data_IF_017577518331
#
_entry.id   IF_017577518331
#
_cell.length_a   1.000
_cell.length_b   1.000
_cell.length_c   1.000
_cell.angle_alpha   90.00
_cell.angle_beta   90.00
_cell.angle_gamma   90.00
#
_symmetry.space_group_name_H-M   'P 1'
#
loop_
_entity.id
_entity.type
_entity.pdbx_description
1 polymer ?
#
# COMPACT_ATOMS: atom_id res chain seq x y z
N UNK A 1 2.53 -0.85 -19.19
CA UNK A 1 3.00 -2.45 -18.85
C UNK A 1 2.07 -3.99 -19.17
N UNK A 2 2.79 -4.84 -20.08
CA UNK A 2 2.06 -5.99 -20.91
C UNK A 2 2.31 -7.35 -19.74
N UNK A 3 1.52 -7.81 -19.33
CA UNK A 3 2.60 -9.00 -18.65
C UNK A 3 1.73 -10.19 -18.88
N UNK A 4 2.36 -11.02 -19.69
CA UNK A 4 2.40 -12.65 -20.23
C UNK A 4 2.78 -13.75 -19.24
N UNK A 5 2.17 -14.64 -18.87
CA UNK A 5 2.61 -15.43 -17.87
C UNK A 5 2.26 -16.74 -18.87
N UNK A 6 2.98 -17.96 -19.23
CA UNK A 6 2.78 -19.39 -19.80
C UNK A 6 3.44 -19.95 -19.05
N UNK A 7 2.90 -21.49 -19.18
CA UNK A 7 2.62 -22.61 -18.65
C UNK A 7 3.18 -24.24 -19.91
N UNK A 8 4.25 -24.91 -19.27
CA UNK A 8 4.36 -25.59 -20.16
C UNK A 8 3.14 -26.56 -20.43
N UNK A 9 1.76 -26.22 -19.68
CA UNK A 9 0.61 -26.91 -19.99
C UNK A 9 0.02 -26.19 -21.07
N UNK A 10 0.35 -25.52 -21.22
CA UNK A 10 -0.12 -24.49 -22.66
C UNK A 10 -1.13 -23.25 -22.09
N UNK A 11 -1.02 -23.41 -20.97
CA UNK A 11 -1.69 -22.13 -20.27
C UNK A 11 -1.12 -20.31 -20.79
N UNK A 12 -1.96 -19.66 -21.18
CA UNK A 12 -1.60 -18.36 -21.83
C UNK A 12 -2.45 -17.41 -20.75
N UNK A 13 -1.77 -16.67 -19.88
CA UNK A 13 -2.51 -15.72 -19.09
C UNK A 13 -2.17 -13.85 -19.44
N UNK A 14 -2.80 -13.11 -20.09
CA UNK A 14 -2.23 -11.87 -20.25
C UNK A 14 -2.99 -11.44 -19.14
N UNK A 15 -2.23 -9.64 -18.85
CA UNK A 15 -2.45 -9.07 -18.42
C UNK A 15 -2.31 -7.66 -19.14
N UNK A 16 -2.55 -6.45 -18.82
CA UNK A 16 -2.15 -5.03 -19.01
C UNK A 16 -2.34 -3.88 -18.15
N UNK A 17 -1.62 -3.30 -18.04
CA UNK A 17 -2.11 -1.78 -17.22
C UNK A 17 -1.15 -0.69 -17.55
N UNK A 18 -1.82 0.02 -17.31
CA UNK A 18 -0.69 1.90 -17.38
C UNK A 18 -1.17 2.66 -16.16
N UNK A 19 -0.18 3.24 -16.16
CA UNK A 19 -0.17 3.83 -15.14
C UNK A 19 0.97 5.38 -15.59
N UNK A 20 0.60 6.66 -14.81
CA UNK A 20 1.35 7.68 -15.00
C UNK A 20 1.58 8.15 -13.93
N UNK A 21 3.05 8.41 -13.47
CA UNK A 21 3.27 9.29 -12.19
C UNK A 21 3.96 10.56 -12.47
N UNK A 22 3.82 11.76 -11.55
CA UNK A 22 4.58 13.23 -11.39
C UNK A 22 5.13 12.87 -10.12
N UNK A 23 6.04 13.57 -9.94
CA UNK A 23 6.78 13.79 -8.78
C UNK A 23 7.43 15.26 -8.77
N UNK A 24 7.40 16.08 -7.73
CA UNK A 24 7.89 17.52 -7.80
C UNK A 24 8.68 17.62 -6.57
N UNK A 25 10.11 18.14 -6.10
CA UNK A 25 11.04 18.57 -5.21
C UNK A 25 10.92 20.10 -5.22
N UNK A 26 10.93 20.78 -3.91
CA UNK A 26 10.97 22.02 -3.87
C UNK A 26 12.16 22.42 -2.94
N UNK A 27 12.97 23.26 -3.03
CA UNK A 27 13.79 23.72 -2.25
C UNK A 27 13.49 25.29 -1.46
N UNK A 28 13.14 25.32 -0.35
CA UNK A 28 12.77 26.70 0.26
C UNK A 28 13.79 26.96 0.73
N UNK A 29 13.97 28.48 0.55
CA UNK A 29 15.23 29.44 1.37
C UNK A 29 15.11 30.13 2.00
N UNK A 30 15.16 30.71 3.48
CA UNK A 30 14.50 31.77 3.81
C UNK A 30 15.68 32.40 5.64
N UNK A 31 16.76 33.13 5.26
CA UNK A 31 17.37 33.87 6.59
C UNK A 31 18.19 32.54 6.78
N UNK A 32 19.09 32.32 5.93
CA UNK A 32 19.89 31.05 5.81
C UNK A 32 19.19 29.68 6.21
N UNK A 33 18.37 29.20 6.72
CA UNK A 33 17.73 28.24 6.41
C UNK A 33 17.20 27.49 5.34
N UNK A 34 16.85 26.54 4.61
CA UNK A 34 17.03 25.52 3.62
C UNK A 34 16.25 24.24 4.16
N UNK A 35 14.91 24.14 3.75
CA UNK A 35 14.03 22.80 3.54
C UNK A 35 13.87 22.18 2.16
N UNK A 36 13.70 20.93 2.49
CA UNK A 36 13.35 20.33 1.09
C UNK A 36 12.23 19.84 1.23
N UNK A 37 11.10 19.86 0.53
CA UNK A 37 9.97 19.24 0.17
C UNK A 37 9.56 18.48 -1.13
N UNK A 38 8.91 17.09 -0.99
CA UNK A 38 8.46 16.44 -2.36
C UNK A 38 6.93 16.15 -2.04
N UNK A 39 6.66 16.00 -3.58
CA UNK A 39 5.46 15.64 -3.41
C UNK A 39 4.75 14.60 -5.04
N UNK A 40 3.77 13.80 -5.03
CA UNK A 40 3.88 12.95 -6.05
C UNK A 40 2.66 12.79 -6.07
N UNK A 41 1.98 12.69 -7.62
CA UNK A 41 0.27 11.94 -7.64
C UNK A 41 0.75 10.43 -8.89
N UNK A 42 0.05 9.52 -8.80
CA UNK A 42 -0.02 8.90 -10.05
C UNK A 42 -1.94 8.67 -10.16
N UNK A 43 -1.75 8.25 -11.49
CA UNK A 43 -3.04 8.17 -12.33
C UNK A 43 -2.93 7.14 -13.49
N UNK A 44 -4.09 7.07 -14.15
CA UNK A 44 -4.70 6.01 -15.58
C UNK A 44 -4.24 6.88 -16.62
N UNK A 45 -4.20 8.34 -16.68
CA UNK A 45 -4.02 9.28 -17.70
C UNK A 45 -3.27 11.07 -17.12
N UNK A 46 -2.36 11.01 -17.70
CA UNK A 46 -1.74 12.64 -16.96
C UNK A 46 -3.04 13.85 -17.02
N UNK A 47 -3.99 13.63 -18.18
CA UNK A 47 -4.96 14.74 -17.60
C UNK A 47 -5.74 14.71 -16.29
N UNK A 48 -5.59 13.24 -16.03
CA UNK A 48 -6.18 13.25 -14.44
C UNK A 48 -5.08 13.67 -13.01
N UNK A 49 -4.23 14.24 -13.67
CA UNK A 49 -3.34 14.57 -12.21
C UNK A 49 -3.03 16.32 -12.47
N UNK A 50 -3.89 16.62 -12.22
CA UNK A 50 -3.51 18.67 -11.13
C UNK A 50 -2.35 18.62 -11.18
N UNK A 51 -1.43 19.53 -12.03
CA UNK A 51 0.13 18.92 -11.66
C UNK A 51 -0.22 21.10 -11.18
N UNK A 52 -0.79 21.25 -11.24
CA UNK A 52 -0.48 22.99 -10.38
C UNK A 52 -1.03 23.37 -9.24
N UNK A 53 -1.98 22.26 -8.76
CA UNK A 53 -2.11 21.87 -7.18
C UNK A 53 -1.20 21.32 -7.11
N UNK A 54 -0.78 19.96 -6.92
CA UNK A 54 0.64 19.42 -6.71
C UNK A 54 1.79 20.50 -6.54
N UNK A 55 2.08 21.53 -7.51
CA UNK A 55 3.32 22.34 -7.19
C UNK A 55 2.76 23.28 -6.34
N UNK A 56 1.88 23.69 -5.93
CA UNK A 56 1.03 24.59 -5.06
C UNK A 56 1.38 23.98 -3.63
N UNK A 57 0.56 22.50 -3.10
CA UNK A 57 1.18 21.92 -2.37
C UNK A 57 2.37 21.40 -1.67
N UNK A 58 3.28 21.68 -2.54
CA UNK A 58 4.93 20.71 -2.45
C UNK A 58 5.37 22.50 -2.32
N UNK A 59 5.06 23.73 -2.97
CA UNK A 59 6.46 24.53 -2.50
C UNK A 59 5.48 25.28 -1.18
N UNK A 60 4.16 24.77 -0.71
CA UNK A 60 3.65 25.37 0.71
C UNK A 60 4.35 24.83 1.77
N UNK A 61 4.11 23.16 1.36
CA UNK A 61 5.26 22.48 2.39
C UNK A 61 6.51 22.71 2.31
N UNK A 62 7.06 23.29 1.41
CA UNK A 62 8.60 23.24 1.48
C UNK A 62 8.90 24.85 2.49
N UNK A 63 7.71 25.64 2.04
CA UNK A 63 7.61 26.87 3.24
C UNK A 63 7.27 26.88 4.44
N UNK A 64 6.47 26.01 4.93
CA UNK A 64 5.79 25.50 6.16
C UNK A 64 6.98 24.80 6.98
N UNK A 65 7.45 24.77 6.65
CA UNK A 65 9.00 23.44 7.11
C UNK A 65 10.53 24.41 7.74
N UNK A 66 10.44 25.87 6.91
CA UNK A 66 11.31 26.36 7.25
C UNK A 66 11.31 27.03 8.76
N UNK A 67 12.09 27.31 9.82
CA UNK A 67 12.01 27.18 10.62
C UNK A 67 11.74 26.34 11.86
N UNK A 68 11.29 25.38 11.28
CA UNK A 68 10.35 24.38 12.08
C UNK A 68 11.99 23.90 13.54
N UNK A 69 11.17 23.69 14.88
CA UNK A 69 12.05 23.12 15.76
C UNK A 69 11.69 22.45 16.12
N UNK A 70 12.25 21.63 17.23
CA UNK A 70 11.93 20.53 17.79
C UNK A 70 11.34 20.65 18.87
N UNK A 71 9.77 19.88 18.78
CA UNK A 71 8.98 19.62 20.23
C UNK A 71 9.62 19.02 21.40
N UNK A 72 8.99 19.49 22.45
CA UNK A 72 9.94 18.79 23.67
C UNK A 72 9.07 17.53 23.88
N UNK A 73 10.31 16.30 24.63
CA UNK A 73 9.61 15.07 24.45
C UNK A 73 8.55 14.67 25.28
N UNK A 74 7.38 14.07 24.83
CA UNK A 74 5.96 13.83 25.33
C UNK A 74 4.73 13.18 24.78
N UNK A 75 4.15 12.99 25.03
CA UNK A 75 2.77 12.16 24.69
C UNK A 75 2.10 13.06 23.98
N UNK A 76 1.56 12.77 22.45
CA UNK A 76 0.61 13.83 22.00
C UNK A 76 -0.51 12.68 20.96
N UNK A 77 -1.47 13.94 21.28
CA UNK A 77 -2.42 13.64 19.98
C UNK A 77 -1.81 13.61 18.60
N UNK A 78 -1.81 12.74 17.74
CA UNK A 78 -0.90 13.05 16.50
C UNK A 78 -2.25 12.59 15.45
N UNK A 79 -1.94 13.53 14.52
CA UNK A 79 -3.31 13.60 12.79
C UNK A 79 -2.07 12.65 12.19
N UNK A 80 -2.00 11.54 11.43
CA UNK A 80 -1.64 11.33 10.18
C UNK A 80 -1.73 11.55 8.86
N UNK A 81 -1.45 12.72 8.46
CA UNK A 81 -2.02 12.86 7.12
C UNK A 81 -1.76 11.54 6.34
N UNK A 82 -2.66 11.27 4.62
CA UNK A 82 -2.35 10.01 4.31
C UNK A 82 -1.50 9.94 3.82
N UNK A 83 -0.62 10.56 3.33
CA UNK A 83 0.47 9.84 2.49
C UNK A 83 1.49 9.28 3.78
N UNK A 84 1.75 10.26 4.76
CA UNK A 84 2.70 9.66 6.24
C UNK A 84 2.07 8.56 6.61
N UNK A 85 0.92 8.28 6.90
CA UNK A 85 -0.24 6.72 6.97
C UNK A 85 0.13 5.75 6.13
N UNK A 86 0.16 6.06 4.76
CA UNK A 86 0.08 4.98 3.98
C UNK A 86 1.58 4.87 4.08
N UNK A 87 2.95 5.68 4.00
CA UNK A 87 4.24 5.02 3.86
C UNK A 87 4.31 4.26 5.40
N UNK A 88 3.52 4.82 6.30
CA UNK A 88 3.40 3.35 7.64
C UNK A 88 2.89 2.29 7.49
N UNK A 89 1.86 2.18 6.92
CA UNK A 89 1.35 1.13 6.42
C UNK A 89 1.90 -0.04 5.50
N UNK A 90 2.70 0.40 4.39
CA UNK A 90 3.41 0.10 3.98
C UNK A 90 4.25 -0.67 4.75
N UNK A 91 5.47 0.37 5.26
CA UNK A 91 5.88 -0.67 5.81
C UNK A 91 5.72 -1.52 7.10
N UNK A 92 4.40 -1.72 7.39
CA UNK A 92 4.18 -2.69 8.77
C UNK A 92 2.89 -4.04 7.57
N UNK A 93 2.84 -3.55 6.70
CA UNK A 93 2.17 -4.63 5.44
C UNK A 93 2.49 -5.96 5.81
N UNK A 94 4.02 -6.53 5.79
CA UNK A 94 4.92 -7.53 5.82
C UNK A 94 4.18 -8.66 6.71
N UNK A 95 3.32 -7.90 8.24
CA UNK A 95 3.26 -8.60 9.31
C UNK A 95 1.98 -9.51 9.09
N UNK A 96 1.04 -9.06 8.04
CA UNK A 96 0.34 -9.72 6.97
C UNK A 96 0.38 -11.19 6.32
N UNK A 97 1.88 -10.92 5.59
CA UNK A 97 2.40 -12.40 5.08
C UNK A 97 2.46 -13.70 5.67
N UNK A 98 1.95 -15.06 4.91
CA UNK A 98 1.80 -15.95 5.70
C UNK A 98 2.94 -16.22 5.78
N UNK A 99 4.46 -15.77 4.97
CA UNK A 99 6.10 -15.99 4.83
C UNK A 99 6.33 -15.71 6.05
N UNK A 100 6.19 -14.13 6.57
CA UNK A 100 6.41 -13.80 7.63
C UNK A 100 5.86 -14.67 9.54
N UNK A 101 4.87 -15.03 9.05
CA UNK A 101 4.69 -15.51 10.35
C UNK A 101 4.77 -17.09 10.21
N UNK A 102 5.26 -17.52 9.71
CA UNK A 102 6.16 -18.86 9.09
C UNK A 102 7.35 -18.78 9.56
N UNK A 103 7.87 -17.89 9.17
CA UNK A 103 9.58 -17.70 9.44
C UNK A 103 9.32 -16.66 11.57
N UNK A 104 8.41 -16.88 11.93
CA UNK A 104 7.77 -16.60 13.23
C UNK A 104 8.61 -14.80 13.54
N UNK A 105 8.67 -14.22 12.46
CA UNK A 105 8.70 -12.62 12.23
C UNK A 105 7.54 -11.50 12.16
N UNK A 106 6.17 -12.23 12.16
CA UNK A 106 4.76 -11.79 12.23
C UNK A 106 4.19 -12.36 13.75
N UNK A 107 3.96 -10.69 14.31
CA UNK A 107 2.97 -11.00 15.55
C UNK A 107 1.63 -11.15 15.66
N UNK A 108 0.85 -11.75 14.52
CA UNK A 108 -0.31 -11.90 13.80
C UNK A 108 -0.57 -13.34 13.79
N UNK A 109 0.83 -14.04 13.48
CA UNK A 109 0.80 -15.53 13.97
C UNK A 109 -0.05 -16.39 14.58
N UNK A 110 -1.19 -16.75 13.86
CA UNK A 110 -2.50 -17.91 14.64
C UNK A 110 -3.64 -16.57 15.18
N UNK A 111 -3.92 -15.83 15.12
CA UNK A 111 -4.60 -14.32 15.58
C UNK A 111 -5.82 -14.21 14.69
N UNK A 112 -5.87 -15.22 13.83
CA UNK A 112 -7.20 -14.72 12.67
C UNK A 112 -8.10 -14.65 14.01
N UNK A 113 -9.10 -14.03 13.87
CA UNK A 113 -10.58 -13.46 14.51
C UNK A 113 -10.16 -12.75 15.52
N UNK A 114 -8.82 -12.29 15.38
CA UNK A 114 -8.74 -11.72 16.94
C UNK A 114 -8.78 -9.70 16.01
N UNK A 115 -9.19 -8.97 17.45
CA UNK A 115 -9.16 -7.72 17.02
C UNK A 115 -8.11 -7.47 17.29
N UNK A 116 -7.59 -6.53 15.73
CA UNK A 116 -6.20 -5.87 16.07
C UNK A 116 -6.47 -4.48 16.26
N UNK A 117 -7.33 -4.01 15.63
CA UNK A 117 -7.48 -2.72 15.78
C UNK A 117 -9.17 -2.07 16.08
N UNK A 118 -9.66 -0.48 16.22
CA UNK A 118 -10.56 -0.39 16.32
C UNK A 118 -11.94 -1.18 15.37
N UNK A 119 -13.08 -1.25 15.87
CA UNK A 119 -13.97 -1.71 14.89
C UNK A 119 -14.32 -0.80 13.53
N UNK A 120 -14.00 0.43 13.64
CA UNK A 120 -14.67 0.84 12.99
C UNK A 120 -13.62 1.03 11.56
N UNK A 121 -12.65 0.56 11.45
CA UNK A 121 -11.33 0.40 10.72
C UNK A 121 -11.60 -0.94 9.49
N UNK A 122 -11.93 -1.08 8.22
CA UNK A 122 -11.29 -2.10 7.66
C UNK A 122 -9.77 -1.78 6.77
N UNK A 123 -9.09 -2.76 6.18
CA UNK A 123 -7.74 -2.58 5.77
C UNK A 123 -8.19 -3.85 4.49
N UNK A 124 -8.23 -3.25 3.10
CA UNK A 124 -8.71 -3.90 2.58
C UNK A 124 -7.74 -4.12 1.33
N UNK A 125 -7.15 -5.31 0.91
CA UNK A 125 -6.53 -5.62 -0.80
C UNK A 125 -7.27 -5.35 -2.34
N UNK A 126 -7.34 -4.35 -2.66
CA UNK A 126 -8.24 -4.55 -3.98
C UNK A 126 -7.41 -4.16 -5.49
N UNK A 127 -7.18 -5.80 -5.91
CA UNK A 127 -6.35 -5.46 -7.28
C UNK A 127 -6.98 -5.11 -7.94
N UNK A 128 -8.28 -4.54 -7.87
CA UNK A 128 -8.87 -3.95 -9.45
C UNK A 128 -9.73 -2.38 -8.58
N UNK A 129 -9.12 -2.09 -7.62
CA UNK A 129 -9.46 -0.47 -7.03
C UNK A 129 -9.12 0.61 -7.75
N UNK A 130 -9.98 1.42 -8.34
CA UNK A 130 -10.41 2.25 -9.36
C UNK A 130 -8.94 3.53 -9.28
N UNK A 131 -8.64 3.61 -7.96
CA UNK A 131 -8.01 4.78 -8.50
C UNK A 131 -6.13 4.01 -7.93
N UNK A 132 -6.32 3.01 -7.69
CA UNK A 132 -4.94 2.37 -7.69
C UNK A 132 -4.48 2.28 -9.00
N UNK A 133 -3.07 2.36 -8.69
CA UNK A 133 -1.62 2.42 -9.49
C UNK A 133 -1.47 1.13 -9.98
N UNK A 134 -1.70 -0.36 -9.45
CA UNK A 134 -1.93 -1.34 -9.95
C UNK A 134 -3.22 -2.13 -10.29
N UNK A 135 -3.41 -2.54 -11.29
CA UNK A 135 -4.53 -3.73 -11.88
C UNK A 135 -4.46 -5.08 -12.62
N UNK A 136 -4.58 -6.08 -11.76
CA UNK A 136 -3.71 -7.34 -11.97
C UNK A 136 -5.29 -8.37 -11.99
N UNK A 137 -5.51 -9.33 -12.68
CA UNK A 137 -6.21 -10.14 -12.39
C UNK A 137 -5.65 -11.90 -12.25
N UNK A 138 -4.65 -11.95 -12.17
CA UNK A 138 -3.48 -12.55 -11.58
C UNK A 138 -2.57 -12.27 -10.82
N UNK A 139 -1.91 -13.18 -10.21
CA UNK A 139 -0.65 -13.05 -9.09
C UNK A 139 0.69 -13.60 -10.65
N UNK A 140 2.07 -13.56 -10.19
CA UNK A 140 3.18 -14.06 -10.45
C UNK A 140 2.66 -15.19 -10.91
N UNK A 141 2.47 -16.13 -10.10
CA UNK A 141 2.31 -17.71 -10.13
C UNK A 141 1.28 -18.04 -10.55
N UNK A 142 0.49 -17.08 -11.64
CA UNK A 142 -0.87 -17.21 -12.27
C UNK A 142 -1.77 -17.55 -11.46
N UNK A 143 -2.08 -17.54 -10.29
CA UNK A 143 -3.47 -17.45 -9.39
C UNK A 143 -4.04 -16.23 -9.13
N UNK A 144 -5.21 -16.28 -9.83
CA UNK A 144 -6.22 -15.31 -9.92
C UNK A 144 -6.07 -14.56 -8.34
N UNK A 145 -6.43 -13.28 -8.27
CA UNK A 145 -6.61 -12.19 -7.54
C UNK A 145 -7.89 -11.53 -7.04
N UNK A 146 -8.02 -11.17 -5.86
CA UNK A 146 -9.11 -10.84 -5.55
C UNK A 146 -9.13 -9.77 -4.67
N UNK A 147 -10.48 -8.86 -4.71
CA UNK A 147 -10.79 -8.25 -3.21
C UNK A 147 -10.85 -8.95 -1.62
N UNK A 148 -9.93 -8.43 -1.19
CA UNK A 148 -9.97 -9.36 0.19
C UNK A 148 -9.68 -8.64 1.40
N UNK A 149 -10.19 -8.54 2.46
CA UNK A 149 -10.00 -8.31 3.89
C UNK A 149 -8.75 -8.44 4.81
N UNK A 150 -7.65 -8.10 4.76
CA UNK A 150 -6.40 -7.79 5.91
C UNK A 150 -7.21 -7.71 7.40
N UNK A 151 -7.54 -6.57 7.59
CA UNK A 151 -8.95 -6.46 8.92
C UNK A 151 -9.71 -6.04 8.02
N UNK A 152 -10.94 -6.62 8.79
CA UNK A 152 -12.88 -6.77 8.87
C UNK A 152 -13.39 -6.01 10.23
N UNK A 153 -13.56 -5.08 10.11
CA UNK A 153 -14.05 -3.86 11.39
C UNK A 153 -13.49 -4.39 12.52
N UNK A 154 -12.00 -4.27 12.59
CA UNK A 154 -11.10 -4.15 13.91
C UNK A 154 -10.42 -5.56 13.41
N UNK A 155 -11.29 -6.24 13.28
CA UNK A 155 -10.43 -8.19 13.16
C UNK A 155 -9.62 -8.92 12.22
N UNK A 156 -8.55 -9.11 12.55
CA UNK A 156 -7.45 -9.62 11.11
C UNK A 156 -8.09 -10.94 10.83
N UNK A 157 -8.75 -10.75 9.86
CA UNK A 157 -9.52 -11.63 8.93
C UNK A 157 -8.81 -12.84 8.08
N UNK A 158 -7.63 -12.54 7.04
CA UNK A 158 -6.62 -13.39 6.51
C UNK A 158 -5.45 -12.49 6.60
N UNK A 159 -4.54 -13.76 6.54
CA UNK A 159 -3.09 -14.03 5.72
C UNK A 159 -2.67 -13.61 4.29
N UNK A 160 -1.62 -13.39 4.00
CA UNK A 160 -1.62 -13.17 2.31
C UNK A 160 -0.63 -14.44 2.32
N UNK A 161 -1.20 -15.03 1.39
CA UNK A 161 -0.46 -16.66 1.05
C UNK A 161 -0.05 -16.69 -0.70
N UNK A 162 1.27 -16.69 -0.90
CA UNK A 162 2.19 -17.52 -2.16
C UNK A 162 1.52 -18.69 -2.34
N UNK A 163 1.84 -19.60 -3.23
CA UNK A 163 1.84 -20.80 -3.64
C UNK A 163 2.83 -21.68 -2.79
N UNK A 164 3.86 -21.17 -2.44
CA UNK A 164 4.77 -21.93 -1.25
C UNK A 164 4.23 -21.59 0.05
N UNK A 165 3.75 -20.56 0.71
CA UNK A 165 3.45 -20.39 1.88
C UNK A 165 1.69 -21.31 1.93
N UNK A 166 1.36 -21.15 1.16
CA UNK A 166 -0.17 -21.63 1.16
C UNK A 166 0.15 -23.40 1.44
N UNK A 167 0.73 -24.15 0.11
CA UNK A 167 1.47 -25.61 0.51
C UNK A 167 1.95 -25.93 1.64
N UNK A 168 2.76 -25.06 2.66
CA UNK A 168 3.31 -25.18 4.15
C UNK A 168 2.14 -25.19 5.07
N UNK A 169 1.49 -24.16 4.95
CA UNK A 169 -0.32 -24.22 5.27
C UNK A 169 -1.14 -25.16 5.17
N UNK A 170 -0.82 -25.94 4.07
CA UNK A 170 -2.03 -26.86 3.56
C UNK A 170 -3.32 -26.19 2.90
N UNK A 171 -3.40 -25.58 2.67
CA UNK A 171 -4.29 -24.15 2.31
C UNK A 171 -4.18 -23.62 0.63
N UNK A 172 -4.95 -23.06 -0.11
CA UNK A 172 -5.08 -22.52 -1.29
C UNK A 172 -4.00 -20.99 -1.17
N UNK A 173 -3.18 -20.59 -2.75
CA UNK A 173 -3.23 -19.60 -2.16
C UNK A 173 -4.06 -18.36 -2.72
N UNK A 174 -3.59 -17.25 -1.82
CA UNK A 174 -4.84 -16.24 -1.80
C UNK A 174 -4.64 -14.96 -3.28
N UNK A 175 -3.88 -15.46 -4.34
CA UNK A 175 -2.63 -14.70 -5.20
C UNK A 175 -2.01 -13.74 -4.94
N UNK A 176 -1.19 -13.77 -4.13
CA UNK A 176 -0.41 -13.06 -3.64
C UNK A 176 1.06 -13.29 -3.67
N UNK A 177 1.49 -14.19 -4.80
CA UNK A 177 3.02 -14.54 -5.45
C UNK A 177 3.23 -13.01 -6.56
N UNK A 178 3.88 -12.67 -5.62
CA UNK A 178 4.59 -11.08 -6.59
C UNK A 178 6.26 -11.49 -6.45
N UNK A 179 6.86 -10.78 -7.44
CA UNK A 179 8.15 -10.78 -7.69
C UNK A 179 8.48 -9.20 -7.42
N UNK A 180 9.29 -8.97 -6.95
CA UNK A 180 10.29 -7.65 -7.20
C UNK A 180 10.81 -6.92 -8.28
N UNK A 181 11.09 -8.05 -9.40
CA UNK A 181 11.45 -7.65 -11.15
C UNK A 181 11.81 -9.15 -11.69
N UNK A 182 11.77 -9.48 -12.67
CA UNK A 182 11.15 -10.46 -13.51
C UNK A 182 12.40 -11.45 -13.16
N UNK A 183 13.79 -11.58 -12.50
CA UNK A 183 14.39 -12.53 -12.48
C UNK A 183 14.31 -12.87 -10.79
N UNK A 184 13.53 -11.87 -10.00
CA UNK A 184 13.79 -12.38 -8.46
C UNK A 184 12.95 -13.70 -8.36
N UNK A 185 13.00 -14.11 -7.34
CA UNK A 185 11.93 -15.07 -6.81
C UNK A 185 10.49 -14.64 -6.24
N UNK A 186 9.63 -15.73 -6.32
CA UNK A 186 8.88 -15.31 -6.25
C UNK A 186 8.29 -15.26 -4.32
N UNK A 187 8.18 -13.91 -4.10
CA UNK A 187 7.71 -13.80 -2.46
C UNK A 187 5.94 -13.44 -2.24
N UNK A 188 5.80 -12.90 -0.91
CA UNK A 188 4.69 -12.77 -0.66
C UNK A 188 4.63 -10.86 -1.22
N UNK A 189 3.53 -9.85 -1.95
CA UNK A 189 2.94 -9.19 -1.77
C UNK A 189 1.38 -8.78 -1.97
N UNK A 190 1.59 -7.41 -1.91
CA UNK A 190 0.06 -7.08 -2.13
C UNK A 190 0.06 -6.02 -3.51
N UNK A 191 -1.00 -5.57 -4.19
CA UNK A 191 -1.70 -5.10 -5.18
C UNK A 191 -1.63 -3.20 -4.76
N UNK A 192 -3.30 -3.14 -4.59
CA UNK A 192 -3.73 -1.78 -4.06
C UNK A 192 -4.06 -2.13 -2.46
N UNK A 193 -3.69 -1.62 -1.61
CA UNK A 193 -3.50 -1.66 0.14
C UNK A 193 -4.67 -0.41 0.49
N UNK A 194 -5.72 -0.41 0.38
CA UNK A 194 -6.76 0.25 1.12
C UNK A 194 -7.57 0.45 2.39
N UNK A 195 -6.82 1.94 3.19
CA UNK A 195 -7.57 1.58 4.40
C UNK A 195 -9.52 2.67 4.31
N UNK A 196 -10.42 2.08 4.93
CA UNK A 196 -11.45 2.37 4.96
C UNK A 196 -12.32 2.74 6.49
N UNK A 197 -12.76 3.90 6.87
CA UNK A 197 -13.66 3.89 7.77
C UNK A 197 -15.17 3.44 7.66
N UNK A 198 -15.26 2.21 8.49
CA UNK A 198 -17.23 1.87 8.32
C UNK A 198 -17.90 2.75 8.54
N UNK A 199 -17.87 3.54 9.79
CA UNK A 199 -18.47 4.83 10.21
C UNK A 199 -19.08 5.89 8.67
N UNK A 200 -17.70 5.90 7.57
CA UNK A 200 -17.57 7.02 7.17
C UNK A 200 -17.48 8.34 7.51
N UNK A 201 -17.23 8.62 8.85
CA UNK A 201 -16.59 9.18 9.45
C UNK A 201 -15.47 10.11 9.22
N UNK A 202 -15.27 11.12 8.30
CA UNK A 202 -14.11 12.02 8.11
C UNK A 202 -14.11 13.07 9.02
N UNK A 203 -13.11 13.32 9.72
CA UNK A 203 -12.92 14.38 10.43
C UNK A 203 -12.34 15.66 9.15
N UNK A 204 -12.99 16.79 8.96
CA UNK A 204 -12.33 16.99 8.08
C UNK A 204 -11.30 18.23 9.00
N UNK A 205 -10.04 18.51 9.01
CA UNK A 205 -8.96 19.36 9.23
C UNK A 205 -9.19 20.43 8.65
N UNK A 206 -9.98 21.61 9.56
CA UNK A 206 -10.12 22.83 9.58
C UNK A 206 -8.25 23.65 9.91
#
# INVERSE_FOLDING_TARGET
EEIILMDDNGTTLTDCGHSVSVSLGVVSREDGDTEIAWGGRSAQSLDAIDTEALAQEVAQLGAQRLHAKPIASGKYAVILKNDAAAELLEAYLPIFYATEMQNEMSSLAGKEGEMIAISDINLVEDPQFAQGRVHRHFDDEGTPVSKKYLIHAGKFESALYNRKSAGKANCQSSGNGFKSDVQAAVGTGVTNVVFESISGNTLSME
#
